data_IF_004094636886
#
_entry.id   IF_004094636886
#
_cell.length_a   1.000
_cell.length_b   1.000
_cell.length_c   1.000
_cell.angle_alpha   90.00
_cell.angle_beta   90.00
_cell.angle_gamma   90.00
#
_symmetry.space_group_name_H-M   'P 1'
#
loop_
_entity.id
_entity.type
_entity.pdbx_description
1 polymer ?
#
# COMPACT_ATOMS: atom_id res chain seq x y z
N UNK A 1 -5.66 -10.34 -1.53
CA UNK A 1 -6.51 -10.12 -2.50
C UNK A 1 -6.29 -12.13 -3.33
N UNK A 2 -5.10 -12.71 -2.87
CA UNK A 2 -5.52 -14.07 -3.35
C UNK A 2 -6.16 -15.06 -2.21
N UNK A 3 -6.32 -14.68 -1.21
CA UNK A 3 -6.93 -15.18 -0.31
C UNK A 3 -8.43 -15.01 -0.64
N UNK A 4 -8.86 -13.66 -0.99
CA UNK A 4 -10.55 -13.83 -1.41
C UNK A 4 -10.91 -14.38 -2.58
N UNK A 5 -9.91 -14.62 -3.45
CA UNK A 5 -9.79 -15.44 -5.15
C UNK A 5 -9.97 -16.88 -4.08
N UNK A 6 -9.03 -17.20 -3.44
CA UNK A 6 -8.84 -18.61 -3.62
C UNK A 6 -10.48 -18.98 -2.79
N UNK A 7 -11.21 -18.21 -1.82
CA UNK A 7 -12.35 -18.32 -1.08
C UNK A 7 -13.73 -18.46 -2.42
N UNK A 8 -13.32 -17.65 -3.04
CA UNK A 8 -14.61 -17.72 -4.23
C UNK A 8 -14.49 -18.90 -4.96
N UNK A 9 -13.36 -19.00 -5.14
CA UNK A 9 -13.30 -20.56 -5.94
C UNK A 9 -13.99 -21.86 -5.29
N UNK A 10 -13.68 -21.97 -3.91
CA UNK A 10 -13.97 -22.54 -2.82
C UNK A 10 -15.83 -22.87 -2.99
N UNK A 11 -16.29 -22.01 -2.81
CA UNK A 11 -17.58 -21.83 -2.78
C UNK A 11 -18.12 -20.75 -3.60
N UNK A 12 -19.69 -21.13 -4.08
CA UNK A 12 -20.87 -20.14 -4.20
C UNK A 12 -21.86 -19.93 -3.57
N UNK A 13 -22.13 -19.94 -2.48
CA UNK A 13 -23.15 -20.33 -1.43
C UNK A 13 -22.63 -20.00 0.12
N UNK A 14 -21.54 -20.33 0.51
CA UNK A 14 -21.12 -19.38 1.63
C UNK A 14 -21.00 -17.80 1.46
N UNK A 15 -21.49 -16.93 2.55
CA UNK A 15 -21.21 -15.58 2.20
C UNK A 15 -19.34 -15.14 2.84
N UNK A 16 -19.18 -14.75 1.80
CA UNK A 16 -17.93 -14.20 1.84
C UNK A 16 -17.90 -12.81 2.15
N UNK A 17 -17.13 -12.19 3.52
CA UNK A 17 -16.98 -10.89 3.69
C UNK A 17 -15.50 -10.62 3.44
N UNK A 18 -14.88 -9.73 2.45
CA UNK A 18 -14.07 -9.23 2.62
C UNK A 18 -13.08 -7.67 2.50
N UNK A 19 -12.26 -7.62 3.21
CA UNK A 19 -11.28 -6.53 3.10
C UNK A 19 -9.85 -6.79 2.10
N UNK A 20 -9.74 -5.84 1.36
CA UNK A 20 -9.09 -5.79 -0.14
C UNK A 20 -8.33 -4.38 -0.37
N UNK A 21 -7.11 -4.30 -1.05
CA UNK A 21 -6.54 -2.98 -0.87
C UNK A 21 -6.61 -2.74 -2.45
N UNK A 22 -7.43 -3.54 -3.54
CA UNK A 22 -7.35 -3.17 -4.55
C UNK A 22 -9.00 -3.61 -5.41
N UNK A 23 -8.80 -3.35 -6.36
CA UNK A 23 -10.39 -2.96 -6.86
C UNK A 23 -10.74 -4.42 -7.10
N UNK A 24 -11.81 -4.61 -6.68
CA UNK A 24 -12.46 -6.30 -7.00
C UNK A 24 -13.32 -6.36 -8.28
N UNK A 25 -13.73 -5.47 -8.74
CA UNK A 25 -14.47 -5.03 -9.69
C UNK A 25 -13.19 -5.53 -10.82
N UNK A 26 -12.42 -5.00 -11.31
CA UNK A 26 -11.01 -5.60 -11.79
C UNK A 26 -10.55 -6.72 -11.35
N UNK A 27 -10.42 -7.36 -10.51
CA UNK A 27 -10.10 -8.59 -10.04
C UNK A 27 -11.22 -9.40 -10.41
N UNK A 28 -12.08 -9.14 -10.34
CA UNK A 28 -13.51 -10.19 -10.84
C UNK A 28 -14.01 -11.13 -9.49
N UNK A 29 -13.83 -10.12 -8.14
CA UNK A 29 -14.51 -10.55 -7.02
C UNK A 29 -15.94 -10.40 -7.04
N UNK A 30 -16.32 -9.11 -7.89
CA UNK A 30 -17.54 -8.55 -7.57
C UNK A 30 -18.27 -8.24 -9.31
N UNK A 31 -19.54 -8.40 -9.44
CA UNK A 31 -19.63 -7.42 -10.81
C UNK A 31 -19.53 -6.19 -10.76
N UNK A 32 -20.26 -5.54 -9.46
CA UNK A 32 -19.45 -3.51 -9.57
C UNK A 32 -19.79 -3.38 -7.78
N UNK A 33 -19.37 -2.23 -7.45
CA UNK A 33 -19.26 -1.98 -5.84
C UNK A 33 -20.86 -1.88 -5.21
N UNK A 34 -21.55 -1.55 -6.40
CA UNK A 34 -23.24 -0.87 -5.66
C UNK A 34 -23.96 -2.57 -5.88
N UNK A 35 -23.83 -3.32 -6.62
CA UNK A 35 -24.42 -4.77 -6.68
C UNK A 35 -23.32 -5.58 -6.80
N UNK A 36 -22.84 -6.22 -5.82
CA UNK A 36 -21.80 -7.44 -5.81
C UNK A 36 -21.80 -8.54 -6.75
N UNK A 37 -22.95 -8.71 -6.17
CA UNK A 37 -23.72 -10.06 -6.92
C UNK A 37 -22.88 -11.56 -6.56
N UNK A 38 -23.95 -12.13 -6.37
CA UNK A 38 -23.31 -13.90 -5.60
C UNK A 38 -23.21 -13.72 -4.27
N UNK A 39 -22.20 -14.22 -3.66
CA UNK A 39 -22.07 -14.57 -2.18
C UNK A 39 -20.80 -13.82 -1.78
N UNK A 40 -20.73 -12.96 -2.07
CA UNK A 40 -19.04 -11.79 -1.64
C UNK A 40 -19.67 -10.20 -1.78
N UNK A 41 -19.42 -10.01 -0.33
CA UNK A 41 -19.56 -8.44 -0.69
C UNK A 41 -18.19 -7.70 0.61
N UNK A 42 -18.23 -6.61 0.71
CA UNK A 42 -17.01 -5.83 1.53
C UNK A 42 -16.19 -4.96 1.60
N UNK A 43 -15.06 -4.77 1.69
CA UNK A 43 -14.67 -3.24 1.89
C UNK A 43 -13.21 -3.61 0.79
N UNK A 44 -12.94 -2.65 0.08
CA UNK A 44 -11.94 -2.14 -0.92
C UNK A 44 -11.31 -0.80 -0.70
N UNK A 45 -10.16 -1.18 0.01
CA UNK A 45 -9.45 -0.05 0.16
C UNK A 45 -8.36 1.25 -0.43
N UNK A 46 -8.05 0.44 -1.95
CA UNK A 46 -7.52 0.82 -3.26
C UNK A 46 -6.00 1.34 -2.79
N UNK A 47 -5.50 0.85 -2.16
CA UNK A 47 -4.46 1.05 -1.95
C UNK A 47 -3.26 1.06 -3.24
N UNK A 48 -3.20 -0.05 -3.85
CA UNK A 48 -2.84 0.02 -5.06
C UNK A 48 -2.73 1.28 -6.07
N UNK A 49 -4.16 1.80 -6.09
CA UNK A 49 -4.51 3.04 -6.64
C UNK A 49 -4.16 4.02 -6.46
N UNK A 50 -3.15 4.15 -4.75
CA UNK A 50 -2.98 5.22 -4.41
C UNK A 50 -1.23 5.57 -4.42
N UNK A 51 -0.31 4.39 -4.59
CA UNK A 51 1.12 4.37 -5.37
C UNK A 51 1.48 5.03 -6.19
N UNK A 52 0.91 5.54 -7.24
CA UNK A 52 1.21 7.45 -8.08
C UNK A 52 1.35 8.21 -7.37
N UNK A 53 -0.04 9.00 -6.24
CA UNK A 53 0.28 9.62 -4.81
C UNK A 53 1.16 9.87 -4.39
N UNK A 54 1.59 8.39 -3.83
CA UNK A 54 2.76 7.93 -2.96
C UNK A 54 4.44 8.21 -3.55
N UNK A 55 4.19 8.50 -4.84
CA UNK A 55 5.47 8.53 -5.71
C UNK A 55 5.86 9.98 -5.98
N UNK A 56 4.43 10.91 -5.93
CA UNK A 56 4.39 12.35 -5.83
C UNK A 56 4.91 12.76 -4.23
N UNK A 57 4.52 12.09 -3.54
CA UNK A 57 4.79 12.80 -2.52
C UNK A 57 6.22 12.56 -1.97
N UNK A 58 7.04 11.42 -2.24
CA UNK A 58 8.68 11.16 -2.49
C UNK A 58 9.42 11.95 -3.52
N UNK A 59 8.69 12.21 -4.63
CA UNK A 59 9.17 13.37 -5.26
C UNK A 59 9.14 14.95 -4.71
N UNK A 60 8.02 15.32 -4.19
CA UNK A 60 7.96 16.25 -3.50
C UNK A 60 9.15 16.52 -2.04
N UNK A 61 9.08 15.39 -1.65
CA UNK A 61 10.02 15.09 -0.30
C UNK A 61 11.80 15.39 -1.08
N UNK A 62 11.96 14.69 -2.37
CA UNK A 62 13.16 14.65 -2.78
C UNK A 62 12.66 15.17 -4.40
N UNK A 63 12.92 16.23 -5.10
CA UNK A 63 12.66 16.98 -6.07
C UNK A 63 14.05 16.67 -7.23
N UNK A 64 15.09 16.17 -6.62
CA UNK A 64 16.48 15.86 -7.48
C UNK A 64 16.09 14.59 -7.23
N UNK A 65 15.38 13.81 -7.24
CA UNK A 65 15.66 12.46 -7.58
C UNK A 65 15.27 12.26 -9.12
N UNK A 66 16.27 11.62 -9.65
CA UNK A 66 16.17 10.89 -11.56
C UNK A 66 16.01 9.33 -11.10
N UNK A 67 16.23 8.88 -10.28
CA UNK A 67 16.18 7.50 -9.92
C UNK A 67 15.73 7.19 -8.49
N UNK A 68 14.54 5.91 -8.50
CA UNK A 68 13.96 5.90 -7.90
C UNK A 68 13.18 3.77 -7.82
N UNK A 69 13.55 3.28 -6.72
CA UNK A 69 13.65 2.24 -6.60
C UNK A 69 11.99 1.84 -6.54
N UNK A 70 11.57 0.84 -6.77
CA UNK A 70 10.09 0.17 -6.17
C UNK A 70 10.24 -1.41 -5.72
N UNK A 71 10.09 -1.32 -4.44
CA UNK A 71 10.33 -2.89 -3.84
C UNK A 71 8.98 -3.80 -4.15
N UNK A 72 9.34 -4.68 -4.63
CA UNK A 72 7.43 -6.10 -4.97
C UNK A 72 7.93 -7.55 -4.40
N UNK A 73 7.25 -7.59 -3.86
CA UNK A 73 6.88 -9.20 -4.04
C UNK A 73 7.13 -10.01 -4.92
N UNK A 74 7.50 -10.76 -5.61
CA UNK A 74 7.13 -10.81 -6.77
C UNK A 74 5.97 -12.38 -6.63
N UNK A 75 6.02 -12.81 -5.69
CA UNK A 75 4.57 -13.56 -5.37
C UNK A 75 3.59 -13.19 -5.22
N UNK A 76 3.25 -11.67 -5.17
CA UNK A 76 1.80 -11.10 -5.21
C UNK A 76 1.43 -11.06 -6.53
N UNK A 77 0.33 -11.62 -6.75
CA UNK A 77 -0.37 -11.15 -8.10
C UNK A 77 -0.48 -9.87 -8.86
N UNK A 78 -0.55 -8.84 -7.82
CA UNK A 78 -0.39 -7.21 -8.45
C UNK A 78 0.88 -6.67 -8.80
N UNK A 79 2.47 -7.88 -8.46
CA UNK A 79 3.76 -6.97 -8.43
C UNK A 79 3.68 -6.69 -9.82
N UNK A 80 3.06 -7.60 -10.88
CA UNK A 80 3.87 -6.67 -12.33
C UNK A 80 2.65 -5.67 -12.53
N UNK A 81 1.53 -5.80 -12.41
CA UNK A 81 0.48 -4.39 -12.60
C UNK A 81 1.15 -2.99 -11.64
N UNK A 82 1.67 -3.38 -10.61
CA UNK A 82 1.92 -2.43 -9.66
C UNK A 82 2.82 -1.64 -10.73
N UNK A 83 3.70 -2.69 -10.73
CA UNK A 83 5.11 -2.20 -11.85
C UNK A 83 5.09 -1.33 -12.67
N UNK A 84 4.17 -1.90 -13.42
CA UNK A 84 3.74 -1.10 -14.78
C UNK A 84 2.98 -0.01 -14.66
N UNK A 85 2.29 0.07 -13.91
CA UNK A 85 1.58 1.45 -13.24
C UNK A 85 2.68 2.59 -12.76
N UNK A 86 3.32 2.14 -11.69
CA UNK A 86 4.66 2.66 -11.42
C UNK A 86 5.35 3.28 -12.11
N UNK A 87 5.59 2.54 -13.27
CA UNK A 87 6.30 3.08 -14.16
C UNK A 87 5.96 4.12 -14.85
N UNK A 88 4.51 3.98 -15.11
CA UNK A 88 3.67 4.55 -16.05
C UNK A 88 3.94 6.22 -15.51
N UNK A 89 3.55 6.45 -13.68
CA UNK A 89 3.30 7.49 -13.06
C UNK A 89 4.83 8.07 -13.42
N UNK A 90 5.95 7.35 -13.27
CA UNK A 90 7.29 8.00 -13.23
C UNK A 90 7.62 8.64 -14.36
N UNK A 91 7.30 7.97 -15.32
CA UNK A 91 7.86 8.85 -16.52
C UNK A 91 7.60 10.13 -16.62
N UNK A 92 6.22 10.57 -16.52
CA UNK A 92 6.00 12.41 -16.53
C UNK A 92 6.77 13.06 -15.68
N UNK A 93 7.42 12.50 -14.88
CA UNK A 93 7.78 13.23 -13.28
C UNK A 93 9.68 12.93 -14.01
N UNK A 94 10.18 12.61 -15.08
CA UNK A 94 11.29 12.61 -15.37
C UNK A 94 12.46 11.19 -14.39
N UNK A 95 11.45 10.50 -14.03
CA UNK A 95 12.36 9.41 -12.94
C UNK A 95 12.52 8.20 -13.86
N UNK A 96 13.24 7.75 -14.01
CA UNK A 96 14.04 6.14 -14.16
C UNK A 96 13.25 5.09 -12.82
N UNK A 97 12.56 4.43 -13.09
CA UNK A 97 11.81 3.37 -11.78
C UNK A 97 12.62 2.29 -12.41
N UNK A 98 13.41 1.66 -10.91
CA UNK A 98 13.86 0.50 -10.75
C UNK A 98 12.94 -0.38 -10.05
N UNK A 99 12.57 -1.52 -10.43
CA UNK A 99 11.96 -2.47 -9.53
C UNK A 99 12.94 -3.68 -9.00
N UNK A 100 12.82 -3.48 -7.71
CA UNK A 100 13.35 -4.43 -6.74
C UNK A 100 12.40 -5.45 -6.21
N UNK A 101 13.31 -7.10 -6.13
CA UNK A 101 12.13 -8.11 -6.09
C UNK A 101 12.69 -8.71 -4.73
N UNK A 102 11.97 -8.83 -3.76
CA UNK A 102 11.92 -9.61 -2.16
C UNK A 102 10.98 -10.64 -2.26
N UNK A 103 11.13 -11.31 -1.63
CA UNK A 103 10.14 -12.46 -0.98
C UNK A 103 10.21 -13.14 0.29
N UNK A 104 11.71 -12.74 1.13
CA UNK A 104 11.73 -13.27 1.76
C UNK A 104 13.48 -12.26 2.57
N UNK A 105 13.42 -12.60 3.75
CA UNK A 105 14.33 -11.89 4.75
C UNK A 105 15.77 -11.54 3.65
N UNK A 106 16.35 -12.79 3.34
CA UNK A 106 17.59 -12.57 2.45
C UNK A 106 17.20 -11.97 1.50
N UNK A 107 16.25 -11.51 0.40
CA UNK A 107 16.02 -10.76 -0.76
C UNK A 107 15.82 -9.49 -0.44
N UNK A 108 15.57 -8.88 0.86
CA UNK A 108 15.18 -7.74 1.50
C UNK A 108 16.73 -6.86 1.81
N UNK A 109 17.52 -8.00 2.26
CA UNK A 109 19.20 -6.94 2.47
C UNK A 109 19.71 -6.89 0.98
N UNK A 110 19.76 -8.30 0.16
CA UNK A 110 20.02 -7.78 -1.23
C UNK A 110 19.74 -6.40 -1.75
N UNK A 111 18.23 -6.92 -1.97
CA UNK A 111 17.42 -5.31 -2.47
C UNK A 111 17.88 -3.90 -1.82
N UNK A 112 18.26 -3.65 -0.93
CA UNK A 112 18.89 -2.64 -0.06
C UNK A 112 20.48 -2.64 -0.37
N UNK A 113 20.95 -3.30 -0.99
CA UNK A 113 22.47 -3.58 -1.03
C UNK A 113 22.48 -2.91 -2.56
N UNK A 114 21.22 -3.60 -3.24
CA UNK A 114 21.47 -3.36 -5.12
C UNK A 114 20.83 -1.49 -4.86
N UNK A 115 20.11 -0.92 -3.79
CA UNK A 115 19.56 0.62 -3.96
C UNK A 115 20.70 1.37 -3.93
N UNK A 116 22.08 1.18 -2.72
CA UNK A 116 23.44 1.80 -2.98
C UNK A 116 23.84 1.67 -4.29
N UNK A 117 23.79 0.47 -5.08
CA UNK A 117 24.68 0.10 -6.61
C UNK A 117 24.17 1.08 -7.33
N UNK A 118 22.49 1.18 -7.29
CA UNK A 118 21.66 2.30 -8.87
C UNK A 118 21.94 3.72 -8.00
N UNK A 119 21.99 4.14 -6.68
CA UNK A 119 22.29 5.34 -6.45
C UNK A 119 20.92 6.15 -6.35
N UNK A 120 19.44 5.08 -6.19
CA UNK A 120 18.38 5.70 -5.47
C UNK A 120 18.22 6.54 -4.76
N UNK A 121 17.86 7.56 -5.20
CA UNK A 121 17.36 8.97 -4.53
C UNK A 121 16.18 8.99 -3.35
N UNK A 122 15.62 7.43 -3.60
CA UNK A 122 13.92 7.28 -2.62
C UNK A 122 13.74 5.91 -2.97
N UNK A 123 12.73 5.04 -2.28
CA UNK A 123 12.32 4.18 -2.55
C UNK A 123 10.85 3.90 -1.69
N UNK A 124 9.83 3.54 -2.92
CA UNK A 124 8.54 2.93 -2.87
C UNK A 124 8.11 1.73 -2.45
N UNK A 125 7.62 1.26 -1.16
CA UNK A 125 7.46 -0.08 -1.57
C UNK A 125 6.28 -0.42 -1.94
N UNK A 126 5.96 -1.43 -2.16
CA UNK A 126 4.66 -1.68 -2.78
C UNK A 126 3.40 -2.75 -1.77
N UNK A 127 2.29 -2.62 -2.10
CA UNK A 127 1.49 -3.38 -0.93
C UNK A 127 1.56 -4.66 -1.06
N UNK A 128 1.67 -4.89 0.17
CA UNK A 128 2.20 -6.46 0.82
C UNK A 128 2.11 -7.16 1.75
N UNK A 129 1.72 -8.25 2.14
CA UNK A 129 1.64 -8.66 3.71
C UNK A 129 3.21 -9.12 4.49
N UNK A 130 3.76 -9.21 3.24
CA UNK A 130 5.15 -10.04 3.74
C UNK A 130 5.77 -8.87 4.19
N UNK A 131 5.53 -7.70 3.53
CA UNK A 131 6.54 -6.05 3.96
C UNK A 131 5.75 -5.37 4.66
N UNK A 132 4.36 -5.52 4.92
CA UNK A 132 3.64 -5.35 6.15
C UNK A 132 4.33 -5.93 7.68
N UNK A 133 4.39 -7.46 7.57
CA UNK A 133 4.99 -8.20 8.40
C UNK A 133 6.41 -7.53 8.96
N UNK A 134 7.51 -6.98 8.21
CA UNK A 134 8.45 -6.73 7.86
C UNK A 134 8.71 -4.79 8.73
N UNK A 135 7.79 -4.58 8.32
CA UNK A 135 7.81 -2.97 8.76
C UNK A 135 8.85 -2.20 9.51
N UNK A 136 9.05 -2.78 10.64
CA UNK A 136 10.33 -2.46 11.51
C UNK A 136 11.41 -2.64 10.70
N UNK A 137 11.45 -3.96 10.03
CA UNK A 137 12.79 -4.09 9.70
C UNK A 137 13.12 -3.00 8.20
N UNK A 138 11.99 -3.23 7.50
CA UNK A 138 11.88 -1.94 6.34
C UNK A 138 12.26 -0.37 6.73
N UNK A 139 11.87 0.02 8.05
CA UNK A 139 12.47 1.49 8.62
C UNK A 139 13.73 1.46 9.24
N UNK A 140 14.42 0.40 9.88
CA UNK A 140 15.45 0.48 9.77
C UNK A 140 16.73 0.19 8.99
N UNK A 141 16.39 -0.65 7.79
CA UNK A 141 17.10 -1.00 6.61
C UNK A 141 17.34 0.17 5.62
N UNK A 142 16.10 0.93 5.87
CA UNK A 142 15.98 2.35 4.69
C UNK A 142 16.43 3.75 6.14
N UNK A 143 16.30 3.71 7.04
CA UNK A 143 17.50 4.78 7.58
C UNK A 143 18.90 4.33 7.80
N UNK A 144 19.40 2.75 7.72
CA UNK A 144 20.69 2.73 7.74
C UNK A 144 21.47 2.99 6.32
N UNK A 145 20.72 2.74 5.13
CA UNK A 145 20.94 3.05 3.77
C UNK A 145 20.80 4.51 3.27
N UNK A 146 19.91 5.41 4.35
CA UNK A 146 20.14 6.59 4.23
C UNK A 146 19.06 7.19 3.00
N UNK A 147 18.06 5.82 2.94
CA UNK A 147 16.76 6.29 1.73
C UNK A 147 16.02 6.49 2.22
N UNK A 148 14.76 7.46 1.45
CA UNK A 148 13.66 8.20 1.69
C UNK A 148 13.06 7.42 1.50
N UNK A 149 12.28 6.50 2.02
CA UNK A 149 11.22 5.55 2.02
C UNK A 149 9.62 5.56 2.16
N UNK A 150 9.24 5.41 1.04
CA UNK A 150 7.32 5.64 1.71
C UNK A 150 6.95 4.09 0.83
N UNK A 151 5.85 4.05 1.87
CA UNK A 151 4.80 3.06 2.14
C UNK A 151 3.60 2.80 2.96
N UNK A 152 2.87 1.95 2.12
CA UNK A 152 1.50 2.32 2.51
C UNK A 152 0.73 2.36 3.93
N UNK A 153 1.91 1.50 4.90
CA UNK A 153 1.07 1.33 6.34
C UNK A 153 1.62 2.07 7.28
N UNK A 154 1.05 2.43 8.15
CA UNK A 154 1.20 3.32 9.37
C UNK A 154 2.35 2.50 10.53
N UNK A 155 2.53 1.05 10.13
CA UNK A 155 3.07 0.35 11.04
C UNK A 155 4.85 0.81 11.16
N UNK A 156 4.84 1.59 9.69
CA UNK A 156 6.14 1.90 8.78
C UNK A 156 6.62 2.88 9.52
N UNK A 157 6.10 4.10 10.00
CA UNK A 157 6.47 5.40 10.19
C UNK A 157 6.36 5.13 11.64
N UNK A 158 5.43 4.23 12.31
CA UNK A 158 5.89 3.91 13.67
C UNK A 158 7.01 3.32 14.28
N UNK A 159 7.31 2.70 13.53
CA UNK A 159 9.16 1.53 13.50
C UNK A 159 9.94 2.92 13.28
N UNK A 160 9.87 3.73 12.32
CA UNK A 160 10.56 4.77 12.28
C UNK A 160 11.23 4.95 10.61
N UNK A 161 9.74 4.45 9.88
CA UNK A 161 9.69 4.79 8.70
C UNK A 161 9.43 6.95 8.42
N UNK A 162 9.66 7.18 7.00
CA UNK A 162 9.51 8.09 6.70
C UNK A 162 8.27 8.76 6.80
N UNK A 163 7.28 7.70 5.57
CA UNK A 163 5.83 8.69 5.45
C UNK A 163 4.97 7.29 4.91
N UNK A 164 3.98 7.40 5.36
CA UNK A 164 2.79 6.41 4.51
C UNK A 164 1.59 7.07 4.45
N UNK A 165 1.34 6.63 3.39
CA UNK A 165 0.15 6.98 2.79
C UNK A 165 -1.24 5.94 2.46
N UNK A 166 -2.30 5.99 3.25
CA UNK A 166 -2.95 4.64 2.57
C UNK A 166 -4.24 5.18 3.74
N UNK A 167 -5.38 4.41 3.44
CA UNK A 167 -6.89 4.53 3.79
C UNK A 167 -7.03 3.54 4.87
N UNK A 168 -7.30 3.51 5.99
CA UNK A 168 -7.46 3.49 7.27
C UNK A 168 -7.56 2.27 7.61
N UNK A 169 -7.57 0.81 8.11
CA UNK A 169 -7.92 -0.42 7.87
C UNK A 169 -8.61 -0.53 8.59
N UNK A 170 -9.41 0.14 10.21
CA UNK A 170 -9.74 0.11 10.82
C UNK A 170 -11.15 0.47 10.69
N UNK A 171 -11.49 1.34 9.98
CA UNK A 171 -12.94 1.93 9.22
C UNK A 171 -13.62 0.07 8.37
N UNK A 172 -12.10 -0.37 7.44
CA UNK A 172 -12.12 -2.13 6.71
C UNK A 172 -13.15 -2.50 7.42
N UNK A 173 -12.17 -2.89 8.69
CA UNK A 173 -12.31 -4.30 9.54
C UNK A 173 -13.76 -3.70 10.56
N UNK A 174 -14.27 -2.20 10.94
CA UNK A 174 -16.02 -2.08 11.41
C UNK A 174 -16.86 -2.72 10.45
N UNK A 175 -16.46 -2.21 8.75
CA UNK A 175 -17.54 -2.76 7.71
C UNK A 175 -18.01 -4.21 7.87
N UNK A 176 -15.91 -5.24 8.22
CA UNK A 176 -16.47 -7.05 7.90
C UNK A 176 -17.60 -7.27 8.72
N UNK A 177 -17.26 -6.46 10.35
CA UNK A 177 -18.36 -7.17 11.64
C UNK A 177 -19.71 -6.55 11.69
N UNK A 178 -19.75 -5.42 10.51
CA UNK A 178 -21.11 -5.05 10.92
C UNK A 178 -21.72 -6.13 10.09
N UNK A 179 -21.14 -5.77 8.17
CA UNK A 179 -21.88 -6.52 7.23
C UNK A 179 -22.01 -8.21 7.83
N UNK A 180 -21.05 -8.75 8.33
CA UNK A 180 -20.77 -10.37 9.01
C UNK A 180 -22.03 -10.26 9.95
N UNK A 181 -22.56 -9.41 11.02
CA UNK A 181 -23.58 -9.41 12.05
C UNK A 181 -25.00 -9.05 11.11
N UNK A 182 -25.07 -8.58 9.90
CA UNK A 182 -26.45 -8.64 8.63
C UNK A 182 -26.05 -9.98 8.24
N UNK A 183 -25.10 -10.16 7.49
CA UNK A 183 -25.57 -11.91 6.90
C UNK A 183 -25.80 -12.67 7.76
N UNK A 184 -25.54 -12.72 9.09
CA UNK A 184 -26.35 -13.89 10.14
C UNK A 184 -27.20 -13.40 10.85
N UNK A 185 -27.79 -12.48 10.28
CA UNK A 185 -29.12 -11.59 10.69
C UNK A 185 -30.06 -12.26 9.34
N UNK A 186 -29.64 -12.50 8.12
CA UNK A 186 -30.40 -13.48 7.37
C UNK A 186 -30.33 -12.64 6.13
N UNK A 187 -29.75 -11.11 5.56
CA UNK A 187 -29.46 -10.68 4.68
C UNK A 187 -28.45 -11.04 3.81
N UNK A 188 -28.73 -10.98 2.19
CA UNK A 188 -28.10 -11.64 1.35
C UNK A 188 -26.31 -10.41 0.96
N UNK A 189 -25.75 -11.48 1.00
CA UNK A 189 -24.16 -10.39 0.44
C UNK A 189 -24.54 -9.74 -0.50
N UNK A 190 -24.95 -10.20 -1.93
CA UNK A 190 -25.83 -9.47 -2.95
C UNK A 190 -25.79 -8.33 -2.89
N UNK A 191 -27.22 -8.27 -1.56
CA UNK A 191 -27.63 -6.93 -1.10
C UNK A 191 -27.03 -5.74 -0.55
N UNK A 192 -25.46 -6.59 -0.33
CA UNK A 192 -24.81 -5.25 0.72
C UNK A 192 -23.54 -5.13 -0.46
N UNK A 193 -24.01 -3.46 -0.68
CA UNK A 193 -22.61 -2.71 -1.84
C UNK A 193 -21.44 -3.12 -1.65
N UNK A 194 -20.26 -3.52 -1.81
CA UNK A 194 -18.83 -3.21 -2.14
C UNK A 194 -18.61 -1.79 -1.11
N UNK A 195 -18.30 -1.59 -0.16
CA UNK A 195 -18.02 -0.20 0.23
C UNK A 195 -16.00 -0.01 -0.09
N UNK A 196 -16.15 1.31 -1.13
CA UNK A 196 -14.80 2.11 -0.82
C UNK A 196 -14.65 3.20 0.15
N UNK A 197 -13.74 2.48 0.83
CA UNK A 197 -12.71 3.46 2.13
C UNK A 197 -12.06 4.66 1.45
N UNK A 198 -12.45 6.02 1.39
CA UNK A 198 -11.73 6.80 0.98
C UNK A 198 -11.23 8.43 2.16
N UNK A 199 -11.09 7.53 2.98
CA UNK A 199 -10.22 7.98 4.60
C UNK A 199 -9.02 7.68 4.08
N UNK A 200 -8.17 8.74 3.83
CA UNK A 200 -7.04 8.56 3.74
C UNK A 200 -6.16 8.96 4.54
N UNK A 201 -5.40 8.63 5.20
CA UNK A 201 -3.99 9.29 5.87
C UNK A 201 -2.69 9.17 5.37
N UNK A 202 -2.18 10.50 5.91
CA UNK A 202 -0.90 11.19 5.81
C UNK A 202 -0.50 10.65 6.94
N UNK A 203 0.62 10.39 7.21
CA UNK A 203 1.61 10.05 8.11
C UNK A 203 2.74 10.36 8.19
N UNK A 204 3.77 11.35 8.72
CA UNK A 204 4.71 11.80 8.90
C UNK A 204 5.97 11.20 10.08
N UNK A 205 7.10 11.60 9.82
CA UNK A 205 8.08 11.24 10.85
C UNK A 205 9.35 12.12 10.89
N UNK A 206 8.78 13.03 11.37
CA UNK A 206 10.14 14.22 11.06
C UNK A 206 11.48 14.10 11.82
N UNK A 207 11.32 12.79 12.97
CA UNK A 207 12.85 12.56 13.67
C UNK A 207 13.50 11.86 12.20
N UNK A 208 12.75 10.97 11.39
CA UNK A 208 13.48 10.27 10.21
C UNK A 208 13.98 10.55 9.23
N UNK A 209 13.09 12.58 8.50
CA UNK A 209 13.01 13.06 8.04
C UNK A 209 14.76 13.70 8.36
N UNK A 210 14.91 14.59 9.47
CA UNK A 210 16.05 14.82 9.88
C UNK A 210 17.18 14.15 10.33
N UNK A 211 16.85 12.80 10.56
CA UNK A 211 18.39 11.86 10.32
C UNK A 211 18.67 11.58 8.83
N UNK A 212 17.72 12.02 7.92
CA UNK A 212 18.01 11.56 6.54
C UNK A 212 18.30 13.20 6.29
N UNK A 213 18.60 14.15 6.36
CA UNK A 213 18.94 15.50 6.10
C UNK A 213 17.82 15.91 5.18
N UNK A 214 16.31 15.51 4.77
CA UNK A 214 15.29 15.86 4.42
C UNK A 214 15.08 17.35 4.98
N UNK A 215 14.25 18.32 4.23
CA UNK A 215 13.28 19.48 4.59
C UNK A 215 11.90 18.96 4.61
N UNK A 216 11.29 18.90 4.98
CA UNK A 216 9.72 18.49 4.67
C UNK A 216 8.67 19.39 4.22
N UNK A 217 8.11 19.77 3.42
CA UNK A 217 7.55 20.93 2.72
C UNK A 217 6.43 21.28 3.73
N UNK A 218 6.25 22.50 4.11
CA UNK A 218 5.16 23.48 5.01
C UNK A 218 3.77 22.62 4.51
N UNK A 219 3.47 22.18 3.15
CA UNK A 219 2.18 21.77 2.84
C UNK A 219 1.91 20.16 3.30
N UNK A 220 2.99 19.82 3.21
CA UNK A 220 2.92 18.38 3.04
C UNK A 220 2.96 18.18 5.25
N UNK A 221 3.32 18.96 5.56
CA UNK A 221 3.10 18.89 7.45
C UNK A 221 1.62 19.25 7.80
N UNK A 222 1.22 20.24 6.82
CA UNK A 222 0.34 21.22 7.33
C UNK A 222 -1.24 20.07 6.91
N UNK A 223 -1.14 18.92 5.88
CA UNK A 223 -1.88 18.16 5.05
C UNK A 223 -1.89 16.45 6.24
N UNK A 224 -0.40 16.22 6.94
CA UNK A 224 -0.67 15.23 7.53
C UNK A 224 -1.63 15.31 8.62
N UNK A 225 -2.22 13.91 8.48
CA UNK A 225 -3.30 14.06 9.65
C UNK A 225 -2.39 13.71 11.09
N UNK A 226 -1.63 12.41 10.71
CA UNK A 226 -0.50 12.31 11.67
C UNK A 226 0.81 12.60 11.95
N UNK A 227 1.60 13.48 12.75
CA UNK A 227 2.93 13.70 12.49
C UNK A 227 4.05 13.08 14.22
N UNK A 228 5.13 12.52 13.84
CA UNK A 228 5.57 11.82 15.00
C UNK A 228 6.70 12.69 15.18
N UNK A 229 7.50 13.53 16.01
CA UNK A 229 7.92 14.78 16.44
C UNK A 229 9.09 14.29 17.21
#
# INVERSE_FOLDING_TARGET
>A
MVTAQAAKAATSTIPLVFAIGADPVKSGLVKSFSRPGGNLTGAARLNVELEPKRLQMLHELVPSARTVALLVNPANPNAESSSKDMAAAARPMGIALHVLKASNDRDLDLAFGELDALGAAGLMIAPDPFFLSRSARLAQLALAHRIPAVFQYREFVEAGGLLSYAGNPMDSYRLIGRYTARILGGERPSDLPVQQYANIELMLNLKTAKALGLIIPERLVATADEVIQ
#
